data_IF_357011904156
#
_entry.id   IF_357011904156
#
_cell.length_a   1.000
_cell.length_b   1.000
_cell.length_c   1.000
_cell.angle_alpha   90.00
_cell.angle_beta   90.00
_cell.angle_gamma   90.00
#
_symmetry.space_group_name_H-M   'P 1'
#
loop_
_entity.id
_entity.type
_entity.pdbx_description
1 polymer ?
#
# COMPACT_ATOMS: atom_id res chain seq x y z
N UNK A 1 -13.74 -10.39 1.28
CA UNK A 1 -12.75 -10.11 1.96
C UNK A 1 -11.69 -9.37 0.87
N UNK A 2 -11.32 -9.69 -0.28
CA UNK A 2 -10.78 -9.78 -1.67
C UNK A 2 -10.91 -7.98 -1.88
N UNK A 3 -12.00 -7.61 -1.95
CA UNK A 3 -12.35 -6.13 -2.07
C UNK A 3 -12.13 -5.05 -1.24
N UNK A 4 -12.35 -5.43 0.12
CA UNK A 4 -12.01 -4.46 1.41
C UNK A 4 -9.90 -4.61 1.64
N UNK A 5 -9.15 -5.54 1.02
CA UNK A 5 -8.49 -5.35 0.89
C UNK A 5 -7.51 -4.61 -0.32
N UNK A 6 -7.81 -4.61 -1.64
CA UNK A 6 -8.14 -3.97 -2.52
C UNK A 6 -8.07 -2.36 -2.00
N UNK A 7 -9.43 -2.32 -1.26
CA UNK A 7 -9.42 -0.79 -1.00
C UNK A 7 -8.47 -0.55 0.28
N UNK A 8 -8.17 -1.11 1.03
CA UNK A 8 -6.82 -1.10 1.93
C UNK A 8 -5.87 -0.76 1.82
N UNK A 9 -5.04 -1.23 0.62
CA UNK A 9 -3.88 -1.28 -0.46
C UNK A 9 -4.12 0.34 -0.76
N UNK A 10 -4.78 0.42 -1.49
CA UNK A 10 -5.43 2.05 -2.15
C UNK A 10 -5.06 3.12 -1.19
N UNK A 11 -5.42 3.20 -0.04
CA UNK A 11 -6.27 4.01 0.64
C UNK A 11 -5.41 4.63 1.49
N UNK A 12 -5.08 5.64 0.81
CA UNK A 12 -4.01 7.20 1.13
C UNK A 12 -3.77 7.51 2.02
N UNK A 13 -4.84 7.58 2.93
CA UNK A 13 -4.87 7.41 4.88
C UNK A 13 -3.63 6.26 5.31
N UNK A 14 -4.05 5.43 5.02
CA UNK A 14 -3.18 4.24 5.26
C UNK A 14 -2.15 3.48 4.79
N UNK A 15 -1.78 4.03 3.49
CA UNK A 15 -0.94 4.10 2.79
C UNK A 15 -0.41 5.29 2.02
N UNK A 16 0.50 6.28 2.76
CA UNK A 16 0.96 7.36 2.04
C UNK A 16 1.96 7.20 1.15
N UNK A 17 1.58 7.69 0.16
CA UNK A 17 2.60 7.69 -1.25
C UNK A 17 3.35 8.65 -0.95
N UNK A 18 4.28 8.88 -0.40
CA UNK A 18 5.70 9.63 -1.13
C UNK A 18 6.09 10.43 -2.18
N UNK A 19 6.10 9.64 -3.09
CA UNK A 19 6.75 9.83 -4.72
C UNK A 19 6.01 9.08 -5.45
N UNK A 20 4.99 9.26 -6.06
CA UNK A 20 4.04 8.72 -6.61
C UNK A 20 5.29 8.49 -8.09
N UNK A 21 5.02 7.32 -8.86
CA UNK A 21 6.21 7.08 -9.68
C UNK A 21 5.53 6.63 -11.24
N UNK A 22 4.11 5.77 -10.98
CA UNK A 22 3.35 5.43 -11.86
C UNK A 22 1.62 6.21 -11.85
N UNK A 23 1.47 7.10 -11.99
CA UNK A 23 -0.28 8.02 -11.74
C UNK A 23 -1.54 6.70 -12.01
N UNK A 24 -2.51 6.42 -12.00
CA UNK A 24 -3.72 5.55 -11.99
C UNK A 24 -3.58 5.34 -14.05
N UNK A 25 -3.65 6.77 -14.38
CA UNK A 25 -3.82 6.45 -16.15
C UNK A 25 -2.47 5.26 -16.46
N UNK A 26 -1.39 5.58 -15.75
CA UNK A 26 0.36 5.46 -16.41
C UNK A 26 0.43 4.18 -15.91
N UNK A 27 -0.31 3.38 -14.83
CA UNK A 27 -0.18 2.17 -14.07
C UNK A 27 -1.25 1.64 -15.05
N UNK A 28 -2.51 1.75 -15.25
CA UNK A 28 -3.20 1.23 -16.08
C UNK A 28 -2.52 1.14 -17.51
N UNK A 29 -1.74 1.78 -18.62
CA UNK A 29 -0.85 1.63 -19.39
C UNK A 29 0.51 0.04 -19.11
N UNK A 30 0.73 0.39 -18.20
CA UNK A 30 1.73 -0.83 -18.05
C UNK A 30 1.41 -1.71 -17.66
N UNK A 31 -0.10 -1.83 -16.83
CA UNK A 31 -0.31 -3.13 -16.81
C UNK A 31 -1.07 -3.91 -18.28
N UNK A 32 -1.40 -2.66 -19.59
CA UNK A 32 -1.66 -3.22 -20.80
C UNK A 32 -0.53 -4.21 -20.96
N UNK A 33 0.45 -3.77 -21.01
CA UNK A 33 1.60 -3.74 -21.47
C UNK A 33 2.54 -5.17 -20.67
N UNK A 34 1.53 -5.66 -19.80
CA UNK A 34 2.26 -6.63 -18.87
C UNK A 34 2.52 -8.21 -19.58
N UNK A 35 2.03 -8.70 -20.98
CA UNK A 35 2.33 -9.38 -21.61
C UNK A 35 3.06 -9.24 -22.54
N UNK A 36 3.80 -7.96 -22.99
CA UNK A 36 4.75 -7.93 -23.51
C UNK A 36 5.87 -7.23 -23.02
N UNK A 37 6.71 -8.33 -22.67
CA UNK A 37 8.35 -7.90 -21.47
C UNK A 37 8.76 -6.53 -22.07
N UNK A 38 9.06 -6.60 -23.81
CA UNK A 38 10.08 -5.57 -24.36
C UNK A 38 8.72 -4.18 -23.98
N UNK A 39 7.45 -3.66 -24.23
CA UNK A 39 6.59 -3.15 -24.42
C UNK A 39 6.71 -2.20 -22.53
N UNK A 40 6.67 -3.50 -21.82
CA UNK A 40 6.93 -3.13 -20.29
C UNK A 40 8.14 -2.54 -19.41
N UNK A 41 8.97 -3.37 -19.88
CA UNK A 41 10.97 -3.09 -19.98
C UNK A 41 10.29 -1.25 -20.36
N UNK A 42 10.22 -0.30 -21.90
CA UNK A 42 10.50 0.31 -22.45
C UNK A 42 9.62 1.27 -21.49
N UNK A 43 8.55 1.26 -20.96
CA UNK A 43 7.63 2.35 -20.25
C UNK A 43 8.00 2.40 -18.76
N UNK A 44 8.63 1.49 -18.16
CA UNK A 44 9.94 1.81 -16.75
C UNK A 44 10.89 2.11 -17.07
N UNK A 45 11.53 1.73 -18.34
CA UNK A 45 12.85 2.77 -18.53
C UNK A 45 12.83 4.49 -19.15
N UNK A 46 11.44 4.66 -19.50
CA UNK A 46 11.13 5.83 -19.72
C UNK A 46 11.25 6.59 -18.60
N UNK A 47 10.42 5.61 -17.42
CA UNK A 47 10.42 6.50 -16.26
C UNK A 47 11.17 6.79 -15.81
N UNK A 48 12.20 5.74 -15.46
CA UNK A 48 13.44 6.01 -14.79
C UNK A 48 14.64 6.98 -15.41
N UNK A 49 14.62 7.25 -16.68
CA UNK A 49 15.05 8.28 -17.60
C UNK A 49 14.58 9.29 -17.20
N UNK A 50 13.06 10.18 -16.81
CA UNK A 50 12.37 11.16 -16.08
C UNK A 50 12.60 11.17 -14.69
N UNK A 51 12.79 10.15 -13.65
CA UNK A 51 13.53 10.67 -12.66
C UNK A 51 14.44 10.68 -12.36
N UNK A 52 15.61 10.01 -13.24
CA UNK A 52 17.35 10.80 -12.91
C UNK A 52 17.24 12.05 -13.85
N UNK A 53 16.24 12.93 -14.32
CA UNK A 53 16.18 13.89 -15.05
C UNK A 53 16.03 15.06 -13.83
N UNK A 54 14.88 14.33 -13.09
CA UNK A 54 14.32 15.13 -12.00
C UNK A 54 14.85 15.15 -10.97
N UNK A 55 16.07 14.59 -10.73
CA UNK A 55 16.90 14.15 -9.26
C UNK A 55 18.34 14.89 -10.09
N UNK A 56 18.63 15.42 -11.02
CA UNK A 56 19.57 15.76 -11.23
C UNK A 56 19.58 18.10 -11.15
N UNK A 57 18.14 18.05 -11.37
CA UNK A 57 17.56 19.21 -10.63
C UNK A 57 17.04 19.76 -9.43
N UNK A 58 16.90 18.72 -8.61
CA UNK A 58 16.76 19.13 -7.36
C UNK A 58 17.91 18.71 -6.03
N UNK A 59 17.43 19.76 -5.03
CA UNK A 59 18.33 19.70 -3.81
C UNK A 59 18.40 18.15 -3.11
N UNK A 60 19.20 18.11 -2.28
CA UNK A 60 20.43 16.96 -1.83
C UNK A 60 18.86 15.87 -0.91
N UNK A 61 17.84 16.89 0.17
CA UNK A 61 16.71 16.26 0.74
C UNK A 61 16.32 15.32 0.16
N UNK A 62 15.89 15.73 -1.51
CA UNK A 62 14.52 15.33 -2.10
C UNK A 62 15.50 14.04 -2.73
N UNK A 63 16.52 13.86 -3.21
CA UNK A 63 17.53 12.95 -4.10
C UNK A 63 16.96 11.43 -3.17
N UNK A 64 16.60 11.02 -2.12
CA UNK A 64 16.19 10.04 -1.75
C UNK A 64 15.21 9.46 -1.69
N UNK A 65 13.98 9.81 -2.07
CA UNK A 65 13.18 9.37 -2.19
C UNK A 65 13.07 8.95 -3.83
N UNK A 66 13.61 10.27 -4.79
CA UNK A 66 14.11 9.43 -6.02
C UNK A 66 15.09 8.85 -6.32
N UNK A 67 15.98 8.33 -5.37
CA UNK A 67 16.68 6.71 -5.61
C UNK A 67 15.86 6.24 -5.47
N UNK A 68 15.44 5.92 -4.00
CA UNK A 68 13.74 4.66 -3.69
C UNK A 68 13.03 4.64 -5.07
N UNK A 69 12.78 5.75 -5.76
CA UNK A 69 11.69 5.42 -6.96
C UNK A 69 12.43 4.53 -8.00
N UNK A 70 13.86 5.27 -8.42
CA UNK A 70 14.51 4.53 -9.35
C UNK A 70 14.76 2.74 -8.95
N UNK A 71 15.04 3.07 -8.01
CA UNK A 71 15.25 1.23 -7.01
C UNK A 71 14.29 0.40 -7.57
N UNK A 72 12.68 1.21 -7.12
CA UNK A 72 11.23 0.32 -7.34
C UNK A 72 11.01 0.22 -8.86
N UNK A 73 11.59 0.87 -9.72
CA UNK A 73 11.43 0.75 -11.07
C UNK A 73 12.23 -0.07 -11.56
N UNK A 74 13.49 -0.30 -10.94
CA UNK A 74 14.43 -1.64 -11.37
C UNK A 74 13.98 -2.84 -10.87
N UNK A 75 13.60 -2.57 -9.81
CA UNK A 75 12.39 -4.31 -8.78
C UNK A 75 11.13 -4.44 -10.17
N UNK A 76 10.34 -3.74 -10.86
CA UNK A 76 9.63 -3.45 -11.20
C UNK A 76 9.88 -4.39 -12.71
N UNK A 77 11.17 -3.62 -13.25
CA UNK A 77 11.65 -4.51 -15.00
C UNK A 77 12.58 -5.63 -14.30
N UNK A 78 12.76 -6.05 -13.37
CA UNK A 78 13.45 -7.73 -13.30
C UNK A 78 12.37 -8.51 -12.48
N UNK A 79 10.86 -8.47 -12.11
CA UNK A 79 9.90 -8.70 -11.72
C UNK A 79 9.39 -9.76 -13.05
N UNK A 80 9.36 -8.85 -14.24
CA UNK A 80 8.63 -9.12 -14.97
C UNK A 80 9.10 -10.66 -15.43
N UNK A 81 11.05 -11.20 -15.07
CA UNK A 81 11.29 -12.08 -15.26
C UNK A 81 11.16 -12.89 -14.08
N UNK A 82 11.27 -12.58 -13.20
CA UNK A 82 12.18 -13.63 -11.72
C UNK A 82 10.64 -13.13 -10.69
N UNK A 83 9.71 -12.64 -11.08
CA UNK A 83 8.63 -12.74 -10.01
C UNK A 83 7.15 -12.66 -11.09
N UNK A 84 7.27 -13.03 -11.81
CA UNK A 84 5.92 -12.33 -12.79
C UNK A 84 4.38 -12.65 -12.43
N UNK A 85 4.30 -13.88 -11.54
CA UNK A 85 3.03 -14.16 -10.77
C UNK A 85 2.52 -12.78 -9.82
N UNK A 86 3.65 -12.44 -9.11
CA UNK A 86 3.20 -11.62 -7.77
C UNK A 86 3.43 -10.05 -8.85
N UNK A 87 4.29 -9.85 -9.70
CA UNK A 87 4.00 -8.80 -10.67
C UNK A 87 2.75 -8.43 -11.55
N UNK A 88 1.98 -9.63 -11.85
CA UNK A 88 0.60 -9.93 -12.35
C UNK A 88 -0.06 -9.36 -11.23
N UNK A 89 -0.26 -9.66 -9.70
CA UNK A 89 -1.42 -9.60 -8.88
C UNK A 89 -1.24 -8.19 -8.06
N UNK A 90 -0.02 -7.52 -8.22
CA UNK A 90 0.27 -6.36 -7.75
C UNK A 90 -0.36 -5.39 -8.94
N UNK A 91 -0.33 -5.55 -10.46
CA UNK A 91 -0.85 -4.72 -10.92
C UNK A 91 -2.41 -4.90 -11.34
N UNK A 92 -2.65 -5.68 -10.94
CA UNK A 92 -4.40 -5.95 -11.16
C UNK A 92 -5.39 -5.74 -9.44
N UNK A 93 -4.02 -5.17 -8.25
CA UNK A 93 -4.41 -4.47 -7.06
C UNK A 93 -4.25 -3.55 -6.83
N UNK A 94 -3.42 -2.95 -7.09
CA UNK A 94 -2.76 -1.20 -7.00
C UNK A 94 -3.53 -0.46 -7.79
N UNK A 95 -3.83 0.79 -7.73
CA UNK A 95 -4.25 1.54 -8.73
C UNK A 95 -3.33 2.70 -9.07
N UNK A 96 -2.42 2.93 -8.45
CA UNK A 96 -1.24 3.78 -8.40
C UNK A 96 0.36 2.56 -7.91
N UNK A 97 1.56 3.29 -8.59
CA UNK A 97 2.78 2.45 -7.76
C UNK A 97 3.54 4.01 -7.80
N UNK A 98 4.38 3.70 -6.24
CA UNK A 98 4.95 4.86 -6.17
C UNK A 98 6.08 4.40 -4.74
N UNK A 99 6.85 5.16 -3.69
CA UNK A 99 6.99 4.86 -2.93
C UNK A 99 6.17 5.32 -1.17
N UNK A 100 6.16 4.37 -1.25
CA UNK A 100 4.80 4.25 -0.05
C UNK A 100 5.40 4.40 2.06
N UNK A 101 5.01 4.79 2.44
CA UNK A 101 4.98 4.92 4.26
C UNK A 101 3.61 4.54 4.44
N UNK A 102 3.49 3.38 5.32
CA UNK A 102 2.54 2.95 6.08
C UNK A 102 2.48 4.24 6.79
N UNK A 103 1.02 4.03 7.61
CA UNK A 103 0.66 5.35 8.55
C UNK A 103 0.48 4.85 9.75
N UNK A 104 0.16 3.26 9.67
CA UNK A 104 -0.39 2.45 10.74
C UNK A 104 1.06 2.02 12.15
N UNK A 105 0.53 2.41 13.14
CA UNK A 105 1.39 1.38 14.05
C UNK A 105 1.18 0.18 14.16
N UNK A 106 1.85 -0.23 14.89
CA UNK A 106 2.29 -1.99 15.19
C UNK A 106 0.74 -2.48 15.40
N UNK A 107 -0.10 -3.58 14.61
CA UNK A 107 -1.59 -4.08 14.52
C UNK A 107 -1.87 -5.05 15.21
N UNK A 108 -0.94 -5.38 15.92
CA UNK A 108 -1.06 -7.23 16.80
C UNK A 108 -1.83 -6.72 18.24
N UNK A 109 -1.63 -5.92 18.43
CA UNK A 109 -2.66 -5.62 19.72
C UNK A 109 -4.05 -5.24 19.40
N UNK A 110 -3.96 -4.58 18.77
CA UNK A 110 -5.55 -4.68 17.49
C UNK A 110 -5.83 -5.54 17.29
N UNK A 111 -5.06 -6.52 16.39
CA UNK A 111 -5.60 -8.13 16.12
C UNK A 111 -6.19 -8.57 17.73
N UNK A 112 -5.41 -8.60 18.47
CA UNK A 112 -5.73 -9.44 19.85
C UNK A 112 -7.13 -8.94 20.59
N UNK A 113 -7.10 -7.47 20.26
CA UNK A 113 -8.42 -6.86 21.01
C UNK A 113 -9.93 -7.24 20.39
N UNK A 114 -9.88 -7.75 18.67
CA UNK A 114 -10.90 -7.87 17.68
C UNK A 114 -11.15 -9.24 18.38
N UNK A 115 -10.24 -10.31 18.49
CA UNK A 115 -10.68 -11.52 18.78
C UNK A 115 -11.61 -11.42 19.51
N UNK A 116 -11.00 -11.26 21.31
CA UNK A 116 -11.55 -11.30 22.42
C UNK A 116 -13.17 -10.54 22.83
N UNK A 117 -13.00 -9.57 22.36
CA UNK A 117 -14.01 -8.60 22.60
C UNK A 117 -15.06 -8.48 21.59
N UNK A 118 -16.28 -7.98 21.99
CA UNK A 118 -17.84 -7.57 20.95
C UNK A 118 -16.88 -6.38 20.63
N UNK A 119 -17.71 -5.50 19.31
CA UNK A 119 -17.67 -4.94 18.94
C UNK A 119 -17.90 -3.49 19.13
N UNK A 120 -18.41 -3.08 20.32
CA UNK A 120 -18.62 -2.29 21.42
C UNK A 120 -17.05 -2.17 21.97
N UNK A 121 -16.70 -2.51 22.67
CA UNK A 121 -15.53 -2.41 23.08
C UNK A 121 -14.50 -2.37 22.24
N UNK A 122 -14.35 -3.20 20.91
CA UNK A 122 -13.06 -2.82 19.88
C UNK A 122 -12.92 -1.58 19.52
N UNK A 123 -14.38 -1.17 19.25
CA UNK A 123 -14.42 0.68 18.92
C UNK A 123 -14.27 1.51 19.31
N UNK A 124 -14.72 1.63 21.01
CA UNK A 124 -13.49 2.16 22.33
C UNK A 124 -12.13 2.25 22.29
N UNK A 125 -11.46 1.41 22.30
CA UNK A 125 -10.26 0.72 22.12
C UNK A 125 -9.67 1.35 21.24
N UNK A 126 -10.58 1.52 20.29
CA UNK A 126 -10.16 2.20 19.35
C UNK A 126 -9.67 3.72 18.97
N UNK A 127 -11.03 4.23 19.44
CA UNK A 127 -10.77 5.50 19.87
C UNK A 127 -10.22 6.59 20.55
N UNK A 128 -9.94 5.32 21.88
CA UNK A 128 -8.54 5.69 23.04
C UNK A 128 -7.43 5.60 22.35
N UNK A 129 -6.85 4.46 21.62
CA UNK A 129 -5.88 4.68 20.90
C UNK A 129 -5.46 5.77 20.07
N UNK A 130 -7.16 6.31 18.82
CA UNK A 130 -6.50 7.29 17.69
C UNK A 130 -6.57 8.48 18.56
N UNK A 131 -7.06 9.03 20.62
CA UNK A 131 -6.42 9.98 20.20
C UNK A 131 -5.21 10.72 20.85
N UNK A 132 -4.48 9.14 21.21
CA UNK A 132 -3.63 9.73 21.73
C UNK A 132 -2.30 9.67 20.53
N UNK A 133 -2.86 9.52 19.23
CA UNK A 133 -1.55 9.56 17.91
C UNK A 133 -1.45 10.92 17.61
N UNK A 134 -0.48 10.76 16.15
CA UNK A 134 -0.48 11.96 15.49
C UNK A 134 -1.96 12.20 14.38
N UNK A 135 -1.33 12.86 14.11
CA UNK A 135 -2.74 13.76 12.61
C UNK A 135 -2.79 12.34 11.70
N UNK A 136 -1.43 11.66 11.09
CA UNK A 136 -1.84 10.83 9.80
C UNK A 136 -2.01 9.49 10.62
N UNK A 137 -1.42 9.32 11.53
CA UNK A 137 -1.85 7.92 12.23
C UNK A 137 -3.33 7.93 12.33
N UNK A 138 -3.72 9.45 13.31
CA UNK A 138 -4.91 9.43 13.70
C UNK A 138 -6.32 9.17 12.46
N UNK A 139 -5.95 9.47 11.36
CA UNK A 139 -6.35 9.32 10.06
C UNK A 139 -6.79 7.49 9.53
N UNK A 140 -5.17 7.28 9.68
CA UNK A 140 -5.12 5.81 9.11
C UNK A 140 -6.08 4.50 10.20
N UNK A 141 -5.49 5.21 11.46
CA UNK A 141 -6.65 4.01 12.57
C UNK A 141 -8.50 4.28 12.27
N UNK A 142 -8.83 5.56 12.07
CA UNK A 142 -9.99 5.95 11.62
C UNK A 142 -10.47 4.82 10.69
N UNK A 143 -9.68 5.14 9.36
CA UNK A 143 -9.93 4.00 8.33
C UNK A 143 -9.81 2.71 8.43
N UNK A 144 -8.89 1.82 9.21
CA UNK A 144 -8.98 0.74 9.75
C UNK A 144 -9.79 0.38 10.52
N UNK A 145 -10.19 1.38 11.56
CA UNK A 145 -11.89 1.00 11.96
C UNK A 145 -13.23 1.03 11.16
N UNK A 146 -13.18 2.10 10.09
CA UNK A 146 -13.99 2.12 9.43
C UNK A 146 -14.28 0.35 8.45
N UNK A 147 -13.12 -0.40 8.08
CA UNK A 147 -13.09 -1.71 8.05
C UNK A 147 -13.47 -2.94 8.67
N UNK A 148 -13.24 -2.04 9.26
CA UNK A 148 -13.10 -3.58 11.04
C UNK A 148 -14.66 -3.50 11.36
N UNK A 149 -15.56 -2.09 11.27
CA UNK A 149 -16.88 -1.93 11.28
C UNK A 149 -17.60 -3.00 9.80
N UNK A 150 -17.02 -2.59 8.89
CA UNK A 150 -17.51 -2.98 7.88
C UNK A 150 -17.56 -4.77 7.69
N UNK A 151 -16.24 -5.22 7.69
CA UNK A 151 -16.25 -6.51 8.13
C UNK A 151 -17.27 -7.58 9.00
N UNK A 152 -17.36 -6.55 10.22
CA UNK A 152 -18.25 -7.03 11.10
C UNK A 152 -19.70 -7.33 10.13
N UNK A 153 -20.11 -6.08 9.58
CA UNK A 153 -21.55 -6.31 9.22
C UNK A 153 -21.92 -7.04 8.10
N UNK A 154 -20.31 -7.16 7.04
CA UNK A 154 -20.41 -8.45 6.26
C UNK A 154 -20.48 -9.64 7.06
N UNK A 155 -20.60 -10.32 8.16
CA UNK A 155 -20.73 -11.25 8.79
C UNK A 155 -19.67 -12.00 9.29
N UNK A 156 -18.30 -11.28 8.93
CA UNK A 156 -16.91 -12.15 8.74
C UNK A 156 -16.73 -12.15 10.65
N UNK A 157 -16.23 -13.75 10.67
CA UNK A 157 -15.65 -14.25 11.84
C UNK A 157 -14.39 -12.97 12.61
N UNK A 158 -14.74 -12.94 14.03
CA UNK A 158 -13.34 -12.13 14.53
C UNK A 158 -11.92 -12.55 14.32
N UNK A 159 -11.54 -13.85 14.45
CA UNK A 159 -10.60 -14.15 13.89
C UNK A 159 -10.20 -13.79 12.36
N UNK A 160 -10.79 -13.78 11.00
CA UNK A 160 -10.65 -13.29 10.22
C UNK A 160 -10.27 -12.20 9.64
N UNK A 161 -11.19 -10.87 11.00
CA UNK A 161 -10.85 -9.81 10.93
C UNK A 161 -10.12 -9.28 11.71
N UNK A 162 -9.25 -10.06 12.59
CA UNK A 162 -8.19 -10.01 13.25
C UNK A 162 -7.10 -10.14 12.84
N UNK A 163 -6.82 -11.22 12.09
CA UNK A 163 -6.04 -11.92 11.02
C UNK A 163 -5.58 -10.79 9.68
N UNK A 164 -6.78 -9.94 9.72
CA UNK A 164 -6.97 -8.93 8.53
C UNK A 164 -5.95 -7.85 9.15
N UNK A 165 -6.43 -6.91 10.25
CA UNK A 165 -5.82 -6.10 10.66
C UNK A 165 -4.45 -6.52 11.33
N UNK A 166 -4.09 -7.57 11.70
CA UNK A 166 -2.33 -7.88 11.96
C UNK A 166 -1.45 -8.32 10.36
N UNK A 167 -2.12 -8.16 9.92
CA UNK A 167 -1.57 -7.71 7.86
C UNK A 167 -1.06 -7.06 7.80
N UNK A 168 -2.08 -5.76 7.87
CA UNK A 168 -2.15 -4.61 7.50
C UNK A 168 -0.51 -4.02 7.08
N UNK A 169 0.65 -4.41 8.34
CA UNK A 169 1.28 -3.78 8.31
C UNK A 169 2.47 -4.89 7.10
N UNK A 170 2.14 -6.02 6.86
CA UNK A 170 2.90 -6.56 6.00
C UNK A 170 2.40 -6.16 4.64
N UNK A 171 1.33 -5.68 4.42
CA UNK A 171 1.07 -5.47 3.25
C UNK A 171 1.62 -4.13 2.09
N UNK A 172 2.89 -3.79 2.89
CA UNK A 172 3.45 -2.80 1.81
C UNK A 172 4.57 -3.41 1.36
N UNK A 173 4.81 -5.05 1.52
CA UNK A 173 5.58 -5.46 0.32
C UNK A 173 4.73 -5.56 -1.14
N UNK A 174 3.49 -5.25 -1.17
CA UNK A 174 2.92 -4.95 -2.31
C UNK A 174 3.59 -3.92 -2.95
N UNK A 175 4.36 -3.16 -2.52
CA UNK A 175 5.37 -1.83 -3.40
C UNK A 175 6.94 -1.93 -3.44
N UNK A 176 7.39 -2.92 -2.86
CA UNK A 176 8.76 -3.37 -2.59
C UNK A 176 9.46 -3.98 -3.41
N UNK A 177 8.58 -3.99 -4.95
CA UNK A 177 8.76 -5.00 -5.78
C UNK A 177 10.44 -6.15 -5.66
#
# INVERSE_FOLDING_TARGET
MDEIFKRVLNDKDIFWIKKDIFNEAEWNELKKAKNNHSDFTKIVDSKIKSLENEMSNISYRNKKDIEEAIKLCNGLKSAVKDKYNFLCQMLDVLKSFGVVQPNLPNMDDYGKVIERYRITIIEQFFLEKIQKENKHRKKALKKVLEYVKELYSANLSPLEIAYFVRKLDSLTVFWEV
#
